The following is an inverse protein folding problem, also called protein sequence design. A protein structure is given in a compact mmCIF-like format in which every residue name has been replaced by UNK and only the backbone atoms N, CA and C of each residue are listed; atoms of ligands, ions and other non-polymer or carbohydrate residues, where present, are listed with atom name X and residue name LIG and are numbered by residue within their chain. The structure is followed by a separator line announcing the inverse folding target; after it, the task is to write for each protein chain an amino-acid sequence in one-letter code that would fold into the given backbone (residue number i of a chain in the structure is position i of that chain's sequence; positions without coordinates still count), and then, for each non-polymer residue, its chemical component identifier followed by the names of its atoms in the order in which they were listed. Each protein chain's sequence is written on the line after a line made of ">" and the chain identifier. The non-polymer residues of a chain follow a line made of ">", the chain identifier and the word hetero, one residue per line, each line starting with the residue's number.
data_IF_311339935015
#
_entry.id   IF_311339935015
#
_cell.length_a   1.000
_cell.length_b   1.000
_cell.length_c   1.000
_cell.angle_alpha   90.00
_cell.angle_beta   90.00
_cell.angle_gamma   90.00
#
_symmetry.space_group_name_H-M   'P 1'
#
loop_
_entity.id
_entity.type
_entity.pdbx_description
1 polymer ?
#
# COMPACT_ATOMS: atom_id res chain seq x y z
N UNK A 1 8.66 -24.08 23.20
CA UNK A 1 8.44 -23.35 21.73
C UNK A 1 8.33 -24.42 20.89
N UNK A 2 6.75 -24.72 20.17
CA UNK A 2 6.86 -25.26 18.94
C UNK A 2 7.21 -24.32 18.03
N UNK A 3 7.29 -25.17 16.66
CA UNK A 3 8.05 -24.09 15.33
C UNK A 3 7.01 -23.15 15.33
N UNK A 4 5.49 -23.82 15.03
CA UNK A 4 4.33 -22.74 14.60
C UNK A 4 4.65 -21.38 15.28
N UNK A 5 4.77 -21.54 16.54
CA UNK A 5 4.87 -20.40 17.19
C UNK A 5 6.03 -19.73 17.09
N UNK A 6 7.23 -20.35 16.70
CA UNK A 6 8.69 -19.46 16.54
C UNK A 6 8.24 -18.41 14.88
N UNK A 7 7.51 -19.49 13.93
CA UNK A 7 6.77 -19.14 12.82
C UNK A 7 5.99 -17.41 12.96
N UNK A 8 5.00 -17.99 14.33
CA UNK A 8 4.32 -16.42 14.31
C UNK A 8 5.19 -15.27 14.47
N UNK A 9 6.27 -15.70 15.46
CA UNK A 9 6.67 -14.57 16.47
C UNK A 9 7.86 -13.99 15.21
N UNK A 10 8.23 -14.44 14.52
CA UNK A 10 9.23 -14.46 13.58
C UNK A 10 8.74 -13.09 12.46
N UNK A 11 7.03 -13.80 11.75
CA UNK A 11 6.20 -13.42 11.12
C UNK A 11 6.46 -11.76 11.88
N UNK A 12 5.18 -11.96 12.55
CA UNK A 12 4.96 -10.26 13.33
C UNK A 12 6.37 -9.37 13.34
N UNK A 13 7.47 -10.27 14.45
CA UNK A 13 8.50 -9.28 14.48
C UNK A 13 8.87 -8.29 13.02
N UNK A 14 9.29 -9.00 12.26
CA UNK A 14 9.62 -8.89 11.28
C UNK A 14 8.59 -7.34 10.33
N UNK A 15 7.46 -8.37 10.50
CA UNK A 15 6.67 -6.69 10.23
C UNK A 15 6.32 -5.76 11.15
N UNK A 16 6.31 -5.77 12.14
CA UNK A 16 6.56 -4.63 13.09
C UNK A 16 8.11 -4.38 12.98
N UNK A 17 9.38 -4.30 12.34
CA UNK A 17 10.25 -3.69 12.02
C UNK A 17 9.48 -3.06 10.15
N UNK A 18 9.10 -3.94 9.76
CA UNK A 18 9.51 -3.76 8.50
C UNK A 18 8.01 -2.23 8.44
N UNK A 19 7.23 -2.19 9.23
CA UNK A 19 6.56 -1.54 9.29
C UNK A 19 6.90 0.24 9.90
N UNK A 20 7.71 0.05 10.51
CA UNK A 20 8.73 1.13 11.66
C UNK A 20 9.92 1.52 10.66
N UNK A 21 10.37 0.64 9.57
CA UNK A 21 11.29 1.15 8.36
C UNK A 21 10.64 1.93 7.65
N UNK A 22 9.39 1.78 7.10
CA UNK A 22 8.67 1.80 5.57
C UNK A 22 7.86 2.57 5.77
N UNK A 23 7.22 2.62 7.20
CA UNK A 23 5.75 3.59 6.83
C UNK A 23 6.46 4.76 8.66
N UNK A 24 7.32 4.75 9.12
CA UNK A 24 7.53 5.32 10.06
C UNK A 24 8.55 6.59 10.06
N UNK A 25 9.58 5.58 9.43
CA UNK A 25 11.56 5.63 8.86
C UNK A 25 12.04 5.98 10.14
N UNK A 26 11.57 5.19 11.07
CA UNK A 26 12.44 4.79 12.70
C UNK A 26 12.40 3.49 12.98
N UNK A 27 13.67 3.18 12.11
CA UNK A 27 13.88 1.23 12.52
C UNK A 27 14.43 1.34 13.53
N UNK A 28 14.19 0.34 14.03
CA UNK A 28 14.76 -0.08 15.56
C UNK A 28 16.04 -1.60 15.73
N UNK A 29 16.05 -2.27 14.11
CA UNK A 29 17.06 -3.01 14.00
C UNK A 29 18.16 -2.34 13.04
N UNK A 30 19.23 -2.98 12.90
CA UNK A 30 19.94 -2.92 11.90
C UNK A 30 19.52 -3.69 10.61
N UNK A 31 20.14 -3.13 9.35
CA UNK A 31 19.47 -4.09 8.13
C UNK A 31 20.05 -5.75 8.30
N UNK A 32 21.91 -5.94 9.19
CA UNK A 32 22.12 -6.91 9.62
C UNK A 32 21.11 -7.80 10.65
N UNK A 33 21.19 -7.11 10.74
CA UNK A 33 19.70 -8.30 12.23
C UNK A 33 18.33 -8.11 11.74
N UNK A 34 18.10 -7.56 10.76
CA UNK A 34 16.84 -7.60 10.07
C UNK A 34 16.85 -8.99 9.42
N UNK A 35 17.98 -9.17 8.39
CA UNK A 35 18.36 -9.92 7.85
C UNK A 35 18.38 -11.71 8.15
N UNK A 36 18.54 -11.67 9.50
CA UNK A 36 18.99 -12.46 10.42
C UNK A 36 17.78 -13.32 10.75
N UNK A 37 16.56 -12.27 11.35
CA UNK A 37 15.55 -12.80 11.38
C UNK A 37 14.80 -13.08 10.46
N UNK A 38 14.91 -12.77 8.95
CA UNK A 38 14.30 -13.09 7.68
C UNK A 38 14.98 -14.25 7.56
N UNK A 39 16.07 -14.72 7.25
CA UNK A 39 16.82 -15.96 7.26
C UNK A 39 16.53 -17.21 7.83
N UNK A 40 16.14 -16.71 9.24
CA UNK A 40 15.35 -17.79 10.25
C UNK A 40 14.09 -18.20 9.88
N UNK A 41 13.37 -17.15 9.48
CA UNK A 41 11.94 -17.48 8.72
C UNK A 41 12.02 -18.08 7.84
N UNK A 42 12.63 -18.19 6.87
CA UNK A 42 13.06 -18.48 5.54
C UNK A 42 13.55 -20.03 5.61
N UNK A 43 14.22 -20.72 7.07
CA UNK A 43 14.63 -21.79 6.98
C UNK A 43 13.85 -22.75 7.39
N UNK A 44 12.98 -22.06 8.50
CA UNK A 44 11.80 -22.85 9.07
C UNK A 44 10.72 -22.90 8.37
N UNK A 45 10.34 -21.84 6.91
CA UNK A 45 9.58 -22.31 6.09
C UNK A 45 10.13 -23.22 5.01
N UNK A 46 10.73 -23.24 4.57
CA UNK A 46 11.38 -24.74 3.70
C UNK A 46 11.47 -25.79 4.33
N UNK A 47 11.95 -25.70 5.88
CA UNK A 47 11.55 -27.28 6.67
C UNK A 47 10.28 -27.40 7.12
N UNK A 48 9.40 -26.57 6.64
CA UNK A 48 8.04 -26.96 7.13
C UNK A 48 7.21 -26.18 6.43
N UNK A 49 6.73 -26.48 5.10
CA UNK A 49 6.38 -26.14 3.92
C UNK A 49 4.68 -25.91 3.96
N UNK A 50 4.02 -27.28 4.61
CA UNK A 50 2.92 -26.80 5.37
C UNK A 50 2.01 -25.85 6.61
N UNK A 51 3.65 -25.27 6.98
CA UNK A 51 3.14 -24.30 7.82
C UNK A 51 3.58 -22.48 6.96
N UNK A 52 3.59 -22.42 6.01
CA UNK A 52 4.09 -21.46 5.22
C UNK A 52 2.37 -20.59 5.15
N UNK A 53 2.24 -19.42 5.23
CA UNK A 53 1.09 -18.89 5.14
C UNK A 53 1.46 -17.56 4.16
N UNK A 54 0.19 -17.20 2.88
CA UNK A 54 0.04 -16.90 2.04
C UNK A 54 0.91 -15.22 2.37
N UNK A 55 0.50 -14.87 3.75
CA UNK A 55 0.57 -13.01 3.82
C UNK A 55 2.20 -13.30 4.50
N UNK A 56 3.08 -14.16 4.89
CA UNK A 56 4.24 -14.66 5.31
C UNK A 56 5.24 -13.49 4.60
N UNK A 57 5.81 -12.69 5.22
CA UNK A 57 7.03 -11.61 4.66
C UNK A 57 7.48 -12.70 3.38
N UNK A 58 8.33 -13.06 3.44
CA UNK A 58 8.93 -13.88 2.38
C UNK A 58 8.29 -14.47 1.23
N UNK A 59 6.96 -14.40 1.03
CA UNK A 59 6.35 -14.62 0.24
C UNK A 59 5.78 -13.33 -0.89
N UNK A 60 6.34 -12.33 -0.42
CA UNK A 60 5.97 -10.93 -0.91
C UNK A 60 7.53 -10.70 -2.43
N UNK A 61 8.23 -11.23 -2.45
CA UNK A 61 8.86 -11.13 -3.37
C UNK A 61 9.18 -12.24 -4.24
N UNK A 62 9.13 -11.99 -5.63
CA UNK A 62 9.54 -13.43 -6.72
C UNK A 62 8.79 -13.89 -6.75
N UNK A 63 7.73 -12.93 -7.46
CA UNK A 63 6.67 -13.83 -8.27
C UNK A 63 6.98 -13.75 -9.66
N UNK A 64 6.90 -14.78 -10.40
CA UNK A 64 7.32 -14.71 -12.13
C UNK A 64 6.60 -13.36 -12.74
N UNK A 65 7.73 -12.65 -13.60
CA UNK A 65 6.71 -12.02 -14.46
C UNK A 65 5.34 -12.32 -14.79
N UNK A 66 4.47 -11.62 -14.96
CA UNK A 66 2.85 -12.21 -15.52
C UNK A 66 3.27 -11.90 -17.11
N UNK A 67 2.42 -12.66 -18.38
CA UNK A 67 2.93 -12.66 -19.65
C UNK A 67 1.87 -11.25 -19.98
N UNK A 68 0.68 -11.49 -19.13
CA UNK A 68 -0.07 -9.83 -19.43
C UNK A 68 -0.85 -9.40 -17.84
N UNK A 69 -1.11 -7.91 -18.03
CA UNK A 69 -1.82 -7.87 -16.90
C UNK A 69 -3.58 -8.14 -16.94
N UNK A 70 -4.75 -8.68 -16.40
CA UNK A 70 -5.68 -8.63 -16.32
C UNK A 70 -6.70 -7.32 -16.27
N UNK A 71 -7.65 -6.88 -16.55
CA UNK A 71 -8.19 -6.03 -16.62
C UNK A 71 -9.37 -6.02 -15.36
N UNK A 72 -8.96 -4.80 -14.66
CA UNK A 72 -9.83 -4.90 -13.16
C UNK A 72 -10.59 -3.73 -13.41
N UNK A 73 -12.26 -3.72 -12.64
CA UNK A 73 -12.90 -3.24 -12.90
C UNK A 73 -12.93 -2.17 -11.52
N UNK A 74 -12.70 -1.01 -11.11
CA UNK A 74 -13.14 -0.32 -9.91
C UNK A 74 -14.48 -0.52 -8.93
N UNK A 75 -14.35 -0.78 -8.04
CA UNK A 75 -15.05 -1.12 -7.42
C UNK A 75 -16.14 0.66 -6.97
N UNK A 76 -15.45 1.51 -6.95
CA UNK A 76 -15.90 2.76 -6.72
C UNK A 76 -14.72 3.55 -8.13
N UNK A 77 -15.38 4.47 -8.99
CA UNK A 77 -14.28 4.99 -10.02
C UNK A 77 -13.17 6.21 -9.34
N UNK A 78 -11.78 5.76 -9.86
CA UNK A 78 -10.99 6.43 -9.12
C UNK A 78 -10.73 7.78 -9.99
N UNK A 79 -11.42 9.36 -9.17
CA UNK A 79 -10.96 10.57 -9.98
C UNK A 79 -9.92 10.89 -10.32
N UNK A 80 -9.96 12.16 -11.39
CA UNK A 80 -8.63 12.86 -11.45
C UNK A 80 -8.84 14.08 -10.72
N UNK A 81 -8.21 14.74 -10.14
CA UNK A 81 -7.69 16.37 -9.94
C UNK A 81 -7.98 17.07 -11.52
N UNK A 82 -8.60 18.02 -11.03
CA UNK A 82 -8.42 19.58 -12.07
C UNK A 82 -7.12 20.54 -11.54
N UNK A 83 -6.67 21.19 -12.37
CA UNK A 83 -4.92 21.62 -12.33
C UNK A 83 -5.92 23.24 -11.89
N UNK A 84 -4.82 24.04 -11.13
CA UNK A 84 -4.69 25.20 -10.74
C UNK A 84 -3.05 25.90 -11.20
N UNK A 85 -3.11 26.65 -12.09
CA UNK A 85 -1.64 26.69 -12.04
C UNK A 85 -1.35 28.61 -12.25
N UNK A 86 -2.53 29.31 -10.98
CA UNK A 86 -2.12 30.40 -10.54
C UNK A 86 -2.93 30.35 -9.46
N UNK A 87 -2.61 31.48 -8.50
CA UNK A 87 -3.07 32.06 -7.48
C UNK A 87 -4.64 32.82 -7.27
N UNK A 88 -5.31 33.19 -8.92
CA UNK A 88 -6.26 33.14 -8.77
C UNK A 88 -6.94 32.33 -9.06
N UNK A 89 -6.64 31.80 -9.94
CA UNK A 89 -7.32 29.95 -9.99
C UNK A 89 -7.86 29.40 -8.56
N UNK A 90 -6.69 29.30 -8.02
CA UNK A 90 -7.00 28.81 -6.20
C UNK A 90 -7.97 29.39 -5.67
N UNK A 91 -7.90 30.74 -5.69
CA UNK A 91 -8.68 31.44 -4.92
C UNK A 91 -10.16 31.13 -5.77
N UNK A 92 -10.35 31.23 -6.47
CA UNK A 92 -11.32 30.68 -7.18
C UNK A 92 -12.76 29.54 -7.27
N UNK A 93 -11.13 28.52 -7.05
CA UNK A 93 -12.04 27.23 -6.39
C UNK A 93 -12.39 27.40 -4.99
N UNK A 94 -11.36 28.10 -4.07
CA UNK A 94 -11.81 28.42 -2.88
C UNK A 94 -13.38 29.18 -2.29
N UNK A 95 -13.71 29.86 -3.27
CA UNK A 95 -14.78 30.50 -3.72
C UNK A 95 -15.85 29.37 -3.95
N UNK A 96 -15.73 28.32 -4.73
CA UNK A 96 -16.71 27.97 -5.28
C UNK A 96 -16.96 26.83 -4.34
N UNK A 97 -15.91 26.67 -3.90
CA UNK A 97 -16.47 25.75 -2.45
C UNK A 97 -17.14 26.12 -1.41
N UNK A 98 -16.40 27.42 -0.41
CA UNK A 98 -17.54 28.10 -0.10
C UNK A 98 -18.66 28.30 -0.56
N UNK A 99 -18.90 28.95 -1.36
CA UNK A 99 -19.93 28.66 -2.50
C UNK A 99 -21.00 27.37 -1.79
N UNK A 100 -20.96 26.20 -2.48
CA UNK A 100 -21.17 25.19 -2.43
C UNK A 100 -21.17 24.29 -0.61
N UNK A 101 -21.12 24.63 -0.23
CA UNK A 101 -21.19 24.45 1.08
C UNK A 101 -21.99 25.08 2.33
N UNK A 102 -22.10 26.01 1.62
CA UNK A 102 -22.97 27.73 2.19
C UNK A 102 -22.27 27.46 3.80
N UNK A 103 -20.78 27.60 3.51
CA UNK A 103 -20.17 28.04 4.79
C UNK A 103 -19.97 29.48 4.99
N UNK A 104 -19.88 29.92 6.08
CA UNK A 104 -20.51 31.72 6.29
C UNK A 104 -18.88 31.70 6.81
N UNK A 105 -18.15 31.02 6.75
CA UNK A 105 -16.51 31.22 7.02
C UNK A 105 -15.45 30.26 6.69
N UNK A 106 -14.33 30.28 6.86
CA UNK A 106 -13.04 29.83 6.82
C UNK A 106 -13.40 28.13 6.21
N UNK A 107 -12.95 27.43 5.04
CA UNK A 107 -12.72 26.09 4.74
C UNK A 107 -11.39 25.65 4.93
N UNK A 108 -11.19 24.53 5.77
CA UNK A 108 -10.18 23.55 6.39
C UNK A 108 -9.91 22.96 5.00
N UNK A 109 -8.48 22.68 4.65
CA UNK A 109 -8.42 22.10 3.56
C UNK A 109 -6.76 21.33 4.08
N UNK A 110 -6.65 20.11 3.83
CA UNK A 110 -5.63 19.08 3.39
C UNK A 110 -4.78 19.65 2.28
N UNK A 111 -3.01 20.11 2.53
CA UNK A 111 -2.49 20.35 1.76
C UNK A 111 -1.86 19.13 1.40
N UNK A 112 -1.35 18.40 0.46
CA UNK A 112 -0.80 17.48 0.15
C UNK A 112 0.58 17.41 -0.97
N UNK A 113 1.40 17.15 -0.90
CA UNK A 113 2.59 16.78 -1.80
C UNK A 113 2.30 16.25 -3.03
N UNK A 114 1.81 16.77 -4.29
CA UNK A 114 1.51 16.05 -5.76
C UNK A 114 2.81 15.08 -5.98
N UNK A 115 2.61 13.58 -5.74
CA UNK A 115 3.61 12.83 -5.93
C UNK A 115 3.28 12.60 -7.51
N UNK A 116 4.36 12.53 -8.34
CA UNK A 116 4.47 11.83 -9.68
C UNK A 116 4.93 10.86 -10.22
N UNK A 117 3.74 10.04 -10.14
CA UNK A 117 4.08 8.66 -10.18
C UNK A 117 2.62 8.02 -10.77
N UNK A 118 2.78 6.86 -10.86
CA UNK A 118 1.10 5.74 -10.72
C UNK A 118 0.16 5.60 -10.16
N UNK A 119 -1.21 6.35 -10.14
CA UNK A 119 -2.12 5.95 -9.01
C UNK A 119 -2.84 4.60 -9.49
N UNK A 120 -2.73 3.81 -8.00
CA UNK A 120 -2.71 2.82 -7.24
C UNK A 120 -4.22 2.49 -6.77
N UNK A 121 -5.13 1.11 -6.96
CA UNK A 121 -5.45 1.30 -5.66
C UNK A 121 -5.70 -0.65 -5.20
N UNK A 122 -5.47 -0.17 -3.78
CA UNK A 122 -5.30 -1.64 -3.22
C UNK A 122 -6.93 -1.93 -2.07
N UNK A 123 -7.46 -3.25 -2.22
CA UNK A 123 -8.24 -3.72 -1.79
C UNK A 123 -7.66 -5.08 -0.76
N UNK A 124 -8.35 -4.53 0.60
CA UNK A 124 -8.14 -5.38 1.81
C UNK A 124 -9.37 -6.17 2.11
N UNK A 125 -9.63 -7.59 2.72
CA UNK A 125 -10.37 -8.29 2.90
C UNK A 125 -9.66 -8.81 4.49
N UNK A 126 -10.59 -8.86 5.58
CA UNK A 126 -9.97 -9.05 7.05
C UNK A 126 -8.66 -8.46 7.21
N UNK A 127 -8.27 -7.71 6.84
CA UNK A 127 -6.80 -6.75 6.84
C UNK A 127 -5.79 -7.17 5.89
N UNK A 128 -6.22 -8.66 4.69
CA UNK A 128 -5.21 -8.94 3.75
C UNK A 128 -5.00 -8.76 2.69
N UNK A 129 -4.19 -8.38 2.11
CA UNK A 129 -4.22 -7.96 0.81
C UNK A 129 -5.07 -9.00 -0.27
N UNK A 130 -5.89 -8.22 -0.72
CA UNK A 130 -6.36 -9.37 -1.90
C UNK A 130 -6.21 -8.55 -3.25
N UNK A 131 -6.25 -7.46 -3.65
CA UNK A 131 -5.79 -7.10 -5.04
C UNK A 131 -5.09 -6.07 -4.68
N UNK A 132 -3.81 -5.12 -5.67
CA UNK A 132 -3.82 -4.33 -6.12
C UNK A 132 -4.14 -3.97 -7.69
N UNK A 133 -4.39 -3.01 -8.36
CA UNK A 133 -4.72 -2.42 -9.49
C UNK A 133 -4.71 -1.03 -9.93
N UNK A 134 -3.97 -0.69 -11.22
CA UNK A 134 -3.64 0.47 -11.65
C UNK A 134 -4.87 1.60 -11.82
N UNK A 135 -5.04 2.77 -11.79
CA UNK A 135 -6.11 3.49 -11.87
C UNK A 135 -6.59 3.53 -13.06
N UNK A 136 -5.82 3.02 -14.76
CA UNK A 136 -6.11 3.27 -16.22
C UNK A 136 -6.84 4.25 -16.18
N UNK A 137 -8.39 3.98 -16.54
CA UNK A 137 -9.36 5.27 -17.03
C UNK A 137 -9.80 5.88 -16.06
N UNK A 138 -9.79 5.60 -15.22
CA UNK A 138 -10.61 5.60 -13.38
C UNK A 138 -11.90 4.85 -13.23
N UNK A 139 -12.18 3.79 -14.04
CA UNK A 139 -13.16 3.09 -13.96
C UNK A 139 -12.92 1.78 -14.32
N UNK A 140 -11.63 1.01 -15.06
CA UNK A 140 -10.74 -0.32 -15.45
C UNK A 140 -9.53 0.20 -15.20
N UNK A 141 -9.10 -0.66 -14.54
CA UNK A 141 -7.07 -0.29 -14.67
C UNK A 141 -6.65 -2.16 -14.72
N UNK A 142 -5.70 -2.25 -14.70
CA UNK A 142 -4.99 -3.22 -14.71
C UNK A 142 -4.18 -3.99 -13.42
N UNK A 143 -4.73 -5.36 -12.70
CA UNK A 143 -4.22 -6.51 -12.16
C UNK A 143 -2.98 -6.40 -11.97
N UNK A 144 -2.23 -5.44 -10.59
CA UNK A 144 -0.60 -5.67 -10.44
C UNK A 144 -0.74 -5.63 -9.24
N UNK A 145 -1.49 -7.02 -8.73
CA UNK A 145 -1.50 -7.88 -6.99
C UNK A 145 -0.06 -8.41 -7.01
N UNK A 146 0.81 -8.61 -8.35
CA UNK A 146 1.83 -9.41 -7.56
C UNK A 146 3.00 -8.39 -7.90
N UNK A 147 2.89 -7.21 -8.38
CA UNK A 147 4.64 -6.42 -8.32
C UNK A 147 4.81 -5.57 -6.85
#
# INVERSE_FOLDING_TARGET
>A
MNVSDRLRELRAAIEQHNYRYYALDAPLLSDADYDRLFAELQALEAEHPQLVSADSPTQRVGAAPLPEFAPVVHATPMLSLQNAFATDAVAAFDRRVREGLAAPGEVAYSAEPKFDGLAVGLSYEDGLLQRGATRGDGHTGEDVTAN
#
